data_IF_465071958346
#
_entry.id   IF_465071958346
#
_cell.length_a   1.000
_cell.length_b   1.000
_cell.length_c   1.000
_cell.angle_alpha   90.00
_cell.angle_beta   90.00
_cell.angle_gamma   90.00
#
_symmetry.space_group_name_H-M   'P 1'
#
loop_
_entity.id
_entity.type
_entity.pdbx_description
1 polymer ?
#
# COMPACT_ATOMS: atom_id res chain seq x y z
N UNK A 1 -16.07 6.09 -8.41
CA UNK A 1 -15.07 6.39 -7.61
C UNK A 1 -14.27 5.40 -7.44
N UNK A 2 -13.15 5.39 -7.45
CA UNK A 2 -11.86 5.10 -7.59
C UNK A 2 -11.29 4.08 -6.43
N UNK A 3 -12.04 2.89 -5.89
CA UNK A 3 -11.42 2.34 -5.01
C UNK A 3 -10.55 1.44 -5.02
N UNK A 4 -9.35 1.08 -4.28
CA UNK A 4 -8.98 -0.41 -4.44
C UNK A 4 -8.65 -0.89 -3.01
N UNK A 5 -9.33 -1.81 -2.52
CA UNK A 5 -9.40 -2.75 -1.29
C UNK A 5 -8.57 -3.54 -1.65
N UNK A 6 -7.43 -4.07 -0.69
CA UNK A 6 -6.64 -5.13 0.03
C UNK A 6 -7.02 -5.42 1.05
N UNK A 7 -7.06 -6.65 1.26
CA UNK A 7 -7.42 -7.58 2.42
C UNK A 7 -8.36 -8.57 2.51
N UNK A 8 -8.27 -9.78 2.41
CA UNK A 8 -9.57 -10.99 1.96
C UNK A 8 -10.12 -10.85 3.57
N UNK A 9 -9.08 -10.44 4.69
CA UNK A 9 -10.01 -10.81 5.97
C UNK A 9 -10.51 -8.96 6.42
N UNK A 10 -11.80 -9.06 6.61
CA UNK A 10 -13.11 -7.81 6.53
C UNK A 10 -12.30 -7.14 8.09
N UNK A 11 -11.66 -7.58 8.49
CA UNK A 11 -11.26 -7.30 10.17
C UNK A 11 -10.04 -6.04 10.25
N UNK A 12 -9.58 -6.59 9.20
CA UNK A 12 -8.31 -5.92 8.75
C UNK A 12 -8.02 -5.17 6.76
N UNK A 13 -8.29 -4.08 6.45
CA UNK A 13 -8.39 -3.83 5.23
C UNK A 13 -7.12 -2.46 5.02
N UNK A 14 -6.69 -2.46 3.82
CA UNK A 14 -6.14 -1.55 3.76
C UNK A 14 -7.21 -0.66 2.04
N UNK A 15 -6.99 0.60 2.55
CA UNK A 15 -7.88 1.12 0.81
C UNK A 15 -7.36 2.14 0.10
N UNK A 16 -7.08 2.33 -1.14
CA UNK A 16 -6.24 2.89 -1.51
C UNK A 16 -7.80 3.99 -2.45
N UNK A 17 -7.69 5.03 -2.59
CA UNK A 17 -8.85 5.88 -3.07
C UNK A 17 -8.18 7.39 -2.99
N UNK A 18 -8.80 8.45 -3.65
CA UNK A 18 -8.56 9.97 -3.78
C UNK A 18 -7.95 10.15 -4.61
N UNK A 19 -7.21 9.17 -5.92
CA UNK A 19 -6.58 9.74 -6.77
C UNK A 19 -6.39 11.18 -7.78
N UNK A 20 -5.15 11.50 -7.53
CA UNK A 20 -4.93 13.25 -7.75
C UNK A 20 -4.38 12.81 -9.21
N UNK A 21 -4.99 13.22 -10.09
CA UNK A 21 -4.21 13.41 -11.64
C UNK A 21 -3.20 14.91 -11.48
N UNK A 22 -2.34 15.14 -12.17
CA UNK A 22 -1.95 16.39 -13.34
C UNK A 22 -2.34 16.62 -14.57
N UNK A 23 -2.25 17.77 -14.75
CA UNK A 23 -2.83 18.16 -15.97
C UNK A 23 -1.69 17.61 -17.56
N UNK A 24 -1.02 16.69 -17.17
CA UNK A 24 -0.25 15.82 -18.01
C UNK A 24 -1.10 14.77 -18.08
N UNK A 25 -2.08 14.04 -16.91
CA UNK A 25 -2.51 13.00 -16.80
C UNK A 25 -1.56 11.65 -15.80
N UNK A 26 -0.58 12.33 -15.45
CA UNK A 26 0.20 11.66 -14.61
C UNK A 26 -0.45 11.34 -13.31
N UNK A 27 -0.47 10.17 -12.21
CA UNK A 27 -0.84 10.23 -11.25
C UNK A 27 -0.03 11.05 -9.79
N UNK A 28 -0.28 12.31 -9.60
CA UNK A 28 0.19 13.19 -8.63
C UNK A 28 0.09 12.05 -7.27
N UNK A 29 -1.02 11.49 -6.67
CA UNK A 29 -1.52 11.06 -5.25
C UNK A 29 -2.21 10.43 -5.28
N UNK A 30 -2.19 9.69 -4.30
CA UNK A 30 -3.56 9.31 -3.22
C UNK A 30 -3.32 8.95 -2.71
N UNK A 31 -4.76 8.45 -1.63
CA UNK A 31 -4.56 8.14 0.02
C UNK A 31 -4.87 6.56 0.21
N UNK A 32 -4.21 6.41 0.87
CA UNK A 32 -4.39 5.05 2.01
C UNK A 32 -5.23 5.35 2.97
N UNK A 33 -6.07 4.76 3.53
CA UNK A 33 -6.94 3.98 5.15
C UNK A 33 -6.23 2.66 5.01
N UNK A 34 -5.54 2.34 6.17
CA UNK A 34 -5.68 1.50 6.73
C UNK A 34 -6.54 1.22 8.04
N UNK A 35 -7.27 -0.29 7.96
CA UNK A 35 -8.84 0.30 9.15
C UNK A 35 -8.48 -1.04 9.43
N UNK A 36 -9.29 -1.36 10.76
CA UNK A 36 -9.31 -2.66 11.75
C UNK A 36 -10.37 -2.24 13.01
N UNK A 37 -10.85 -3.44 12.96
CA UNK A 37 -12.02 -3.38 14.18
C UNK A 37 -12.30 -2.11 14.55
N UNK A 38 -11.24 -1.68 15.54
CA UNK A 38 -10.80 -0.16 16.49
C UNK A 38 -10.43 0.64 16.18
N UNK A 39 -9.09 0.44 14.95
CA UNK A 39 -8.38 1.06 15.03
C UNK A 39 -8.46 1.52 12.90
N UNK A 40 -7.76 3.21 12.79
CA UNK A 40 -8.32 3.79 11.75
C UNK A 40 -7.00 4.45 11.05
N UNK A 41 -5.98 4.10 10.05
CA UNK A 41 -5.15 5.42 10.26
C UNK A 41 -5.03 6.07 8.56
N UNK A 42 -5.02 6.66 7.86
CA UNK A 42 -4.73 7.78 6.81
C UNK A 42 -4.01 8.35 5.90
N UNK A 43 -3.23 8.43 5.43
CA UNK A 43 -2.30 9.04 4.91
C UNK A 43 -2.49 9.11 3.33
N UNK A 44 -2.02 10.58 2.83
CA UNK A 44 -1.84 10.73 1.10
C UNK A 44 -0.51 10.40 0.91
N UNK A 45 -0.03 9.78 0.07
CA UNK A 45 1.00 9.45 -0.64
C UNK A 45 1.20 10.36 -2.20
N UNK A 46 2.49 11.13 -2.26
CA UNK A 46 3.00 11.16 -3.17
C UNK A 46 3.81 10.36 -4.35
N UNK A 47 3.31 10.95 -5.52
CA UNK A 47 3.76 10.37 -6.51
C UNK A 47 4.25 10.84 -7.49
N UNK A 48 5.88 11.43 -6.98
CA UNK A 48 6.21 11.98 -8.33
C UNK A 48 7.02 11.54 -9.37
N UNK A 49 6.74 12.14 -10.07
CA UNK A 49 7.16 11.75 -11.98
C UNK A 49 8.05 10.50 -12.09
N UNK A 50 9.34 10.56 -11.24
CA UNK A 50 10.53 9.63 -11.22
C UNK A 50 10.04 8.54 -10.22
N UNK A 51 9.11 8.87 -9.41
CA UNK A 51 8.81 7.06 -8.82
C UNK A 51 7.99 6.57 -9.23
N UNK A 52 7.97 5.21 -8.69
CA UNK A 52 6.94 4.06 -9.03
C UNK A 52 5.59 4.07 -8.13
N UNK A 53 4.67 3.72 -9.14
CA UNK A 53 3.57 3.12 -8.44
C UNK A 53 3.51 2.35 -7.53
N UNK A 54 2.78 1.59 -6.48
CA UNK A 54 2.39 -0.08 -5.81
C UNK A 54 1.87 -0.69 -6.92
N UNK A 55 1.00 -0.31 -7.81
CA UNK A 55 0.83 -1.37 -8.79
C UNK A 55 1.96 -2.11 -9.61
N UNK A 56 2.98 -1.65 -9.56
CA UNK A 56 5.05 -2.49 -9.82
C UNK A 56 4.49 -3.45 -9.20
N UNK A 57 4.72 -3.45 -7.90
CA UNK A 57 4.53 -4.78 -6.58
C UNK A 57 3.87 -5.05 -7.20
N UNK A 58 2.16 -5.08 -7.05
CA UNK A 58 0.90 -6.22 -7.27
C UNK A 58 1.28 -6.61 -8.36
N UNK A 59 1.73 -5.96 -9.86
CA UNK A 59 1.92 -6.83 -11.27
C UNK A 59 3.01 -8.28 -10.71
N UNK A 60 3.84 -7.29 -10.29
CA UNK A 60 4.99 -8.42 -10.19
C UNK A 60 4.45 -9.70 -9.15
N UNK A 61 3.67 -10.01 -8.20
CA UNK A 61 2.64 -10.32 -7.46
C UNK A 61 1.95 -11.48 -8.57
N UNK A 62 1.07 -10.72 -9.57
CA UNK A 62 0.64 -11.50 -10.46
C UNK A 62 1.47 -12.24 -10.89
N UNK A 63 2.15 -11.98 -11.90
CA UNK A 63 3.11 -12.50 -12.89
C UNK A 63 3.80 -13.92 -11.69
N UNK A 64 4.28 -13.62 -10.40
CA UNK A 64 4.11 -15.11 -9.47
C UNK A 64 3.25 -15.18 -8.66
N UNK A 65 1.98 -15.27 -9.58
CA UNK A 65 0.74 -16.19 -8.59
C UNK A 65 1.11 -17.62 -7.97
N UNK A 66 1.97 -18.21 -8.61
CA UNK A 66 2.17 -19.48 -7.98
C UNK A 66 2.99 -19.67 -6.48
N UNK A 67 3.40 -18.44 -5.92
CA UNK A 67 4.28 -17.70 -4.66
C UNK A 67 5.80 -17.52 -5.45
N UNK A 68 6.45 -17.56 -4.22
CA UNK A 68 7.53 -16.71 -4.46
C UNK A 68 8.61 -16.84 -3.10
N UNK A 69 9.77 -17.29 -3.51
CA UNK A 69 10.51 -16.85 -1.82
C UNK A 69 11.13 -15.46 -1.05
N UNK A 70 10.95 -15.42 -0.22
CA UNK A 70 11.78 -14.50 0.22
C UNK A 70 10.78 -12.96 0.36
N UNK A 71 10.54 -11.76 0.45
CA UNK A 71 10.40 -10.78 0.52
C UNK A 71 9.83 -9.80 -0.90
N UNK A 72 9.06 -9.45 -1.33
CA UNK A 72 8.94 -8.76 -2.62
C UNK A 72 8.54 -7.28 -1.64
N UNK A 73 9.34 -6.28 -1.71
CA UNK A 73 9.11 -4.98 -1.39
C UNK A 73 8.83 -4.08 -2.11
N UNK A 74 7.73 -3.06 -1.56
CA UNK A 74 8.02 -1.29 -2.36
C UNK A 74 7.54 -0.02 -1.60
N UNK A 75 7.97 1.24 -1.31
CA UNK A 75 8.23 1.95 -0.85
C UNK A 75 8.18 3.28 -1.64
N UNK A 76 6.89 4.09 -1.02
CA UNK A 76 6.93 5.39 -1.80
C UNK A 76 8.46 5.92 -1.56
N UNK A 77 8.33 6.60 -1.88
CA UNK A 77 9.63 7.93 -2.30
C UNK A 77 10.41 8.17 -1.30
N UNK A 78 8.99 8.70 -0.30
CA UNK A 78 9.29 9.55 1.13
C UNK A 78 8.82 8.51 1.86
N UNK A 79 8.95 7.40 1.90
CA UNK A 79 8.59 6.64 2.93
C UNK A 79 7.11 6.55 3.36
N UNK A 80 6.79 7.02 3.21
CA UNK A 80 5.04 7.45 3.75
C UNK A 80 4.30 6.14 3.70
N UNK A 81 4.82 5.59 3.02
CA UNK A 81 3.74 3.80 2.97
C UNK A 81 4.57 3.14 2.38
N UNK A 82 5.45 1.64 2.91
CA UNK A 82 6.20 0.50 2.43
C UNK A 82 4.83 -0.86 2.41
N UNK A 83 5.42 -1.62 1.99
CA UNK A 83 4.50 -2.36 1.32
C UNK A 83 5.60 -3.77 1.50
N UNK A 84 5.77 -4.88 2.55
CA UNK A 84 6.42 -6.14 1.91
C UNK A 84 5.39 -7.20 1.95
N UNK A 85 5.47 -8.26 1.16
CA UNK A 85 4.74 -9.10 0.20
C UNK A 85 5.51 -10.08 0.73
N UNK A 86 4.68 -11.84 1.39
CA UNK A 86 5.41 -12.74 1.38
C UNK A 86 4.30 -13.74 1.01
N UNK A 87 5.18 -15.07 0.44
CA UNK A 87 3.91 -15.85 -0.26
C UNK A 87 4.53 -17.32 0.75
N UNK A 88 3.48 -17.86 1.12
CA UNK A 88 3.87 -19.21 1.79
C UNK A 88 4.27 -20.50 0.93
N UNK A 89 4.32 -21.55 1.10
CA UNK A 89 4.41 -22.71 0.90
C UNK A 89 3.02 -23.27 -0.39
N UNK A 90 1.76 -22.96 0.26
CA UNK A 90 0.91 -23.02 -0.50
C UNK A 90 0.09 -21.95 -1.43
N UNK A 91 0.66 -20.67 -1.51
CA UNK A 91 0.38 -19.61 -2.20
C UNK A 91 -0.49 -18.59 -1.37
N UNK A 92 -0.63 -18.85 -0.29
CA UNK A 92 -1.15 -17.84 0.98
C UNK A 92 -0.24 -16.32 0.89
N UNK A 93 -0.34 -15.59 0.22
CA UNK A 93 0.22 -14.25 0.72
C UNK A 93 -0.13 -13.44 1.60
N UNK A 94 0.98 -12.75 2.55
CA UNK A 94 0.72 -11.97 3.27
C UNK A 94 1.29 -10.73 3.19
N UNK A 95 0.44 -9.67 3.29
CA UNK A 95 0.61 -7.93 3.12
C UNK A 95 1.47 -7.43 4.59
N UNK A 96 2.27 -6.82 4.65
CA UNK A 96 2.98 -6.04 5.71
C UNK A 96 2.42 -4.40 5.24
N UNK A 97 1.77 -3.82 5.97
CA UNK A 97 1.91 -2.30 5.47
C UNK A 97 1.45 -1.62 6.52
N UNK A 98 3.11 -0.11 6.28
CA UNK A 98 3.09 0.35 7.47
C UNK A 98 3.33 1.90 6.65
N UNK A 99 2.28 2.81 7.62
CA UNK A 99 2.28 4.08 6.55
C UNK A 99 2.71 4.78 8.08
N UNK A 100 3.43 6.14 7.34
CA UNK A 100 4.20 7.27 8.34
C UNK A 100 3.37 8.28 8.04
N UNK A 101 3.02 9.33 8.83
CA UNK A 101 2.58 10.89 8.60
C UNK A 101 4.17 11.77 9.10
N UNK A 102 4.56 11.86 8.05
CA UNK A 102 5.59 13.25 7.92
C UNK A 102 5.18 14.26 8.00
N UNK A 103 4.02 15.07 7.45
CA UNK A 103 3.60 16.03 7.13
C UNK A 103 2.91 17.47 8.48
N UNK A 104 2.79 16.86 9.81
CA UNK A 104 2.66 17.13 10.51
C UNK A 104 3.35 17.24 11.61
N UNK A 105 2.95 18.19 12.92
CA UNK A 105 3.80 18.58 13.71
C UNK A 105 4.08 17.62 14.84
N UNK A 106 3.29 16.18 14.39
CA UNK A 106 3.09 14.74 15.88
C UNK A 106 3.13 14.03 14.36
N UNK A 107 4.64 13.49 14.74
CA UNK A 107 5.27 12.25 13.82
C UNK A 107 4.05 10.98 14.36
N UNK A 108 3.24 10.33 13.56
CA UNK A 108 2.84 9.09 13.62
C UNK A 108 3.30 7.93 12.61
N UNK A 109 2.99 6.42 12.81
CA UNK A 109 3.41 5.89 12.10
C UNK A 109 2.58 4.43 12.53
N UNK A 110 1.72 3.71 11.34
CA UNK A 110 0.92 2.65 12.01
C UNK A 110 1.46 1.56 10.78
N UNK A 111 0.85 0.13 11.50
CA UNK A 111 1.26 -0.71 10.75
C UNK A 111 0.51 -1.96 11.03
N UNK A 112 -0.03 -2.74 9.70
CA UNK A 112 -0.93 -3.92 9.98
C UNK A 112 -0.02 -4.78 9.14
N UNK A 113 -0.76 -6.46 9.08
CA UNK A 113 -0.61 -7.49 8.68
C UNK A 113 -2.10 -7.67 7.71
N UNK A 114 -2.27 -8.15 6.44
CA UNK A 114 -2.98 -8.27 5.60
C UNK A 114 -3.31 -9.56 4.91
N UNK A 115 -3.99 -10.61 4.70
CA UNK A 115 -4.01 -11.76 4.02
C UNK A 115 -4.54 -11.52 3.28
#
# INVERSE_FOLDING_TARGET
>A
MDKFVVGSDPAIQATFHSKRYGNDGWLDSYAIDLEAHDFQASVRIQNPGFGHPPTQLFNDMAVNWSGWKGKKFWAALDGELEIEATADAIGHVTLQLAITDYGNARLWAAQGSLL
#
